data_IF_797760778483
#
_entry.id   IF_797760778483
#
_cell.length_a   1.000
_cell.length_b   1.000
_cell.length_c   1.000
_cell.angle_alpha   90.00
_cell.angle_beta   90.00
_cell.angle_gamma   90.00
#
_symmetry.space_group_name_H-M   'P 1'
#
loop_
_entity.id
_entity.type
_entity.pdbx_description
1 polymer ?
#
# COMPACT_ATOMS: atom_id res chain seq x y z
N UNK A 1 -0.97 47.33 -24.64
CA UNK A 1 -0.18 46.42 -23.88
C UNK A 1 -0.69 46.90 -22.03
N UNK A 2 -1.70 46.84 -21.06
CA UNK A 2 -2.09 46.79 -20.33
C UNK A 2 -2.69 45.98 -19.58
N UNK A 3 -3.04 44.90 -19.94
CA UNK A 3 -3.31 43.71 -19.54
C UNK A 3 -2.85 42.44 -18.97
N UNK A 4 -1.33 42.05 -19.72
CA UNK A 4 -0.58 41.43 -19.53
C UNK A 4 -0.41 41.59 -17.80
N UNK A 5 0.45 42.44 -18.03
CA UNK A 5 0.91 42.98 -16.59
C UNK A 5 0.30 42.82 -15.59
N UNK A 6 -0.97 43.10 -15.69
CA UNK A 6 -2.29 42.45 -14.56
C UNK A 6 -2.41 40.99 -13.78
N UNK A 7 -2.55 40.35 -15.19
CA UNK A 7 -2.65 38.89 -14.47
C UNK A 7 -0.89 38.21 -14.39
N UNK A 8 -0.08 38.92 -14.68
CA UNK A 8 1.11 38.54 -14.41
C UNK A 8 1.22 38.95 -12.74
N UNK A 9 1.01 40.06 -12.52
CA UNK A 9 0.62 40.04 -10.67
C UNK A 9 -0.34 39.46 -9.82
N UNK A 10 -1.38 39.09 -10.61
CA UNK A 10 -2.62 38.30 -10.08
C UNK A 10 -1.72 36.58 -10.05
N UNK A 11 -1.24 36.09 -10.30
CA UNK A 11 -0.80 34.87 -10.08
C UNK A 11 0.50 35.26 -9.37
N UNK A 12 1.28 36.18 -9.29
CA UNK A 12 2.58 36.20 -8.36
C UNK A 12 1.89 36.75 -6.74
N UNK A 13 1.05 37.31 -6.62
CA UNK A 13 0.34 37.21 -5.27
C UNK A 13 -0.37 36.66 -4.87
N UNK A 14 -0.69 35.16 -5.67
CA UNK A 14 -1.20 33.95 -5.12
C UNK A 14 0.17 32.91 -4.61
N UNK A 15 1.11 33.31 -5.36
CA UNK A 15 2.33 32.66 -5.08
C UNK A 15 2.64 33.10 -3.11
N UNK A 16 2.80 33.81 -2.71
CA UNK A 16 2.69 34.74 -1.50
C UNK A 16 2.05 34.22 -0.02
N UNK A 17 0.63 33.98 -0.69
CA UNK A 17 -0.18 33.26 0.01
C UNK A 17 -0.30 31.91 0.77
N UNK A 18 0.97 31.34 0.29
CA UNK A 18 1.14 29.92 1.08
C UNK A 18 1.99 30.13 2.47
N UNK A 19 1.41 29.98 4.14
CA UNK A 19 1.67 29.77 5.05
C UNK A 19 3.16 29.35 5.18
N UNK A 20 4.05 30.10 5.35
CA UNK A 20 5.44 29.36 5.47
C UNK A 20 5.51 28.95 6.93
N UNK A 21 4.62 28.08 7.08
CA UNK A 21 4.53 27.19 8.37
C UNK A 21 6.03 26.70 8.36
N UNK A 22 7.18 27.24 9.54
CA UNK A 22 8.33 27.30 9.09
C UNK A 22 7.78 25.57 10.45
N UNK A 23 7.90 24.67 10.12
CA UNK A 23 8.08 23.48 10.28
C UNK A 23 9.75 23.55 11.18
N UNK A 24 9.78 23.56 12.31
CA UNK A 24 10.76 23.18 12.54
C UNK A 24 10.91 21.62 12.70
N UNK A 25 11.15 21.15 11.70
CA UNK A 25 11.58 20.13 11.36
C UNK A 25 12.87 19.40 12.69
N UNK A 26 11.77 19.13 13.88
CA UNK A 26 12.28 17.94 14.68
C UNK A 26 12.26 16.48 13.99
N UNK A 27 13.56 16.33 13.32
CA UNK A 27 13.27 14.88 13.20
C UNK A 27 14.17 14.12 14.20
N UNK A 28 12.83 14.02 15.27
CA UNK A 28 13.40 12.84 15.84
C UNK A 28 13.00 11.93 14.88
N UNK A 29 14.98 11.21 14.72
CA UNK A 29 14.80 10.16 13.69
C UNK A 29 14.46 9.15 14.70
N UNK A 30 12.90 8.63 14.84
CA UNK A 30 12.66 7.37 15.11
C UNK A 30 13.56 6.73 13.92
N UNK A 31 14.50 6.13 14.22
CA UNK A 31 15.47 4.92 14.32
C UNK A 31 14.37 4.00 14.79
N UNK A 32 12.59 3.11 14.47
CA UNK A 32 11.99 2.39 15.04
C UNK A 32 12.87 1.45 15.19
N UNK A 33 13.53 0.79 16.61
CA UNK A 33 14.68 -0.11 16.81
C UNK A 33 12.90 -1.21 16.14
N UNK A 34 13.82 -2.16 15.00
CA UNK A 34 12.94 -3.04 14.22
C UNK A 34 12.46 -3.83 15.47
N UNK A 35 11.26 -4.43 15.00
CA UNK A 35 10.85 -5.42 16.81
C UNK A 35 11.56 -6.74 16.35
N UNK A 36 11.61 -7.52 17.59
CA UNK A 36 12.21 -8.39 17.28
C UNK A 36 11.35 -9.74 16.47
N UNK A 37 10.42 -9.28 16.19
CA UNK A 37 9.51 -10.34 15.04
C UNK A 37 9.73 -10.06 13.54
N UNK A 38 10.30 -8.61 13.46
CA UNK A 38 10.70 -8.25 12.35
C UNK A 38 11.90 -8.59 12.12
N UNK A 39 13.44 -8.66 12.89
CA UNK A 39 14.76 -9.14 12.97
C UNK A 39 14.57 -10.66 12.67
N UNK A 40 13.53 -11.42 13.14
CA UNK A 40 13.35 -12.77 13.46
C UNK A 40 12.45 -13.67 11.75
N UNK A 41 11.76 -12.21 11.16
CA UNK A 41 11.17 -12.71 9.83
C UNK A 41 11.81 -12.80 8.77
N UNK A 42 11.03 -13.36 7.52
CA UNK A 42 11.09 -13.49 6.07
C UNK A 42 10.33 -12.44 5.83
N UNK A 43 11.26 -11.52 4.59
CA UNK A 43 10.80 -10.56 4.04
C UNK A 43 10.40 -10.60 2.39
N UNK A 44 9.39 -10.32 1.85
CA UNK A 44 8.75 -10.05 0.88
C UNK A 44 8.45 -8.85 0.16
N UNK A 45 9.40 -8.53 -0.71
CA UNK A 45 8.75 -7.09 -1.48
C UNK A 45 8.00 -6.67 -2.37
N UNK A 46 7.07 -6.46 -2.18
CA UNK A 46 6.34 -5.89 -3.46
C UNK A 46 6.52 -4.60 -4.48
N UNK A 47 6.43 -4.71 -5.56
CA UNK A 47 6.29 -3.60 -6.25
C UNK A 47 5.38 -3.19 -6.91
N UNK A 48 5.09 -2.10 -6.62
CA UNK A 48 3.72 -1.23 -7.32
C UNK A 48 3.75 -0.03 -7.81
N UNK A 49 3.68 0.16 -9.03
CA UNK A 49 4.01 1.01 -9.80
C UNK A 49 6.29 1.29 -9.97
N UNK A 50 6.43 2.25 -9.05
CA UNK A 50 7.66 2.53 -9.10
C UNK A 50 8.28 2.92 -7.71
N UNK A 51 7.29 2.10 -6.87
CA UNK A 51 7.27 2.51 -5.12
C UNK A 51 7.64 0.63 -5.04
N UNK A 52 8.32 0.70 -3.64
CA UNK A 52 8.38 -0.88 -3.46
C UNK A 52 8.34 -0.56 -1.86
N UNK A 53 7.39 -2.11 -1.39
CA UNK A 53 6.67 -1.91 -0.17
C UNK A 53 7.28 -3.47 0.26
N UNK A 54 7.95 -2.96 1.60
CA UNK A 54 8.72 -4.56 2.15
C UNK A 54 7.56 -5.25 3.55
N UNK A 55 7.12 -6.16 3.20
CA UNK A 55 6.16 -6.94 4.08
C UNK A 55 6.92 -8.16 4.27
N UNK A 56 6.51 -8.31 6.27
CA UNK A 56 7.21 -9.06 7.22
C UNK A 56 6.36 -10.05 7.02
N UNK A 57 6.42 -11.67 7.35
CA UNK A 57 6.23 -13.03 7.17
C UNK A 57 7.12 -13.88 8.41
N UNK A 58 6.10 -15.16 8.88
CA UNK A 58 6.95 -16.15 9.16
C UNK A 58 6.17 -16.68 9.89
N UNK A 59 6.77 -18.14 10.12
CA UNK A 59 5.71 -19.63 10.03
C UNK A 59 5.56 -19.85 11.53
N UNK A 60 5.89 -18.87 12.33
CA UNK A 60 5.91 -19.46 14.01
C UNK A 60 5.20 -18.14 15.13
N UNK A 61 4.24 -18.78 15.79
CA UNK A 61 3.82 -18.08 16.75
C UNK A 61 4.52 -17.91 18.38
N UNK A 62 5.04 -19.47 18.62
CA UNK A 62 5.91 -18.60 19.75
C UNK A 62 7.62 -19.32 19.73
N UNK A 63 8.59 -19.01 20.47
CA UNK A 63 10.01 -19.11 20.17
C UNK A 63 9.93 -20.85 20.63
N UNK A 64 9.20 -21.28 21.39
CA UNK A 64 9.51 -22.46 21.15
C UNK A 64 8.87 -23.32 19.64
N UNK A 65 8.07 -22.84 18.94
CA UNK A 65 8.18 -23.69 17.74
C UNK A 65 9.02 -22.54 16.47
N UNK A 66 9.73 -22.19 17.08
CA UNK A 66 11.33 -22.27 16.12
C UNK A 66 12.19 -22.82 16.44
N UNK A 67 12.00 -24.13 16.90
CA UNK A 67 13.04 -25.53 17.40
C UNK A 67 12.47 -26.72 16.98
N UNK A 68 11.21 -26.42 16.14
CA UNK A 68 10.69 -27.84 15.59
C UNK A 68 11.14 -27.66 14.32
N UNK A 69 11.14 -29.52 14.12
CA UNK A 69 11.79 -29.51 12.76
C UNK A 69 10.76 -30.11 11.80
N UNK A 70 9.30 -29.20 11.85
CA UNK A 70 8.12 -28.91 11.34
C UNK A 70 8.80 -28.93 9.83
N UNK A 71 7.74 -29.54 9.17
CA UNK A 71 8.36 -28.53 6.97
C UNK A 71 7.27 -27.94 7.58
N UNK A 72 8.06 -26.22 7.08
CA UNK A 72 7.22 -25.16 7.16
C UNK A 72 6.70 -25.01 5.56
N UNK A 73 5.88 -23.99 5.80
CA UNK A 73 5.23 -23.74 4.04
C UNK A 73 6.06 -22.91 3.53
N UNK A 74 6.17 -23.59 1.98
CA UNK A 74 7.11 -22.82 1.26
C UNK A 74 6.64 -21.26 0.33
N UNK A 75 6.87 -20.03 0.38
CA UNK A 75 5.87 -19.45 0.11
C UNK A 75 6.63 -19.00 -1.41
N UNK A 76 5.67 -18.87 -2.12
CA UNK A 76 5.59 -19.00 -3.66
C UNK A 76 5.35 -17.53 -4.42
N UNK A 77 4.47 -16.74 -3.67
CA UNK A 77 4.67 -15.58 -4.26
C UNK A 77 3.37 -14.75 -2.99
N UNK A 78 3.64 -13.55 -3.38
CA UNK A 78 2.51 -11.89 -2.50
C UNK A 78 2.21 -10.74 -3.39
N UNK A 79 0.98 -10.99 -3.62
CA UNK A 79 0.55 -9.17 -4.56
C UNK A 79 -0.47 -9.07 -3.95
N UNK A 80 -0.47 -7.76 -4.40
CA UNK A 80 -2.29 -7.25 -4.27
C UNK A 80 -2.95 -7.26 -5.55
N UNK A 81 -4.19 -7.53 -5.02
CA UNK A 81 -5.13 -7.70 -5.88
C UNK A 81 -6.36 -6.10 -5.95
N UNK A 82 -6.38 -5.42 -6.98
CA UNK A 82 -6.80 -4.02 -6.75
C UNK A 82 -8.31 -3.93 -7.06
N UNK A 83 -8.75 -4.72 -7.35
CA UNK A 83 -10.18 -5.23 -8.25
C UNK A 83 -10.83 -6.24 -6.53
N UNK A 84 -10.05 -6.48 -6.00
CA UNK A 84 -10.62 -7.32 -4.92
C UNK A 84 -10.06 -6.58 -3.80
N UNK A 85 -9.25 -5.82 -3.29
CA UNK A 85 -9.10 -5.10 -2.63
C UNK A 85 -8.17 -5.77 -1.59
N UNK A 86 -7.54 -6.87 -2.26
CA UNK A 86 -7.03 -8.10 -1.08
C UNK A 86 -5.44 -7.98 -1.27
N UNK A 87 -4.72 -8.67 -0.67
CA UNK A 87 -3.52 -9.41 -0.34
C UNK A 87 -3.53 -10.85 -0.77
N UNK A 88 -2.96 -11.47 -2.26
CA UNK A 88 -3.30 -12.27 -2.18
C UNK A 88 -2.05 -13.19 -1.76
N UNK A 89 -1.99 -14.64 -1.55
CA UNK A 89 -0.45 -15.06 -0.58
C UNK A 89 -0.75 -16.13 -1.42
N UNK A 90 0.58 -16.81 -2.18
CA UNK A 90 0.76 -18.41 -2.75
C UNK A 90 1.73 -19.38 -2.47
N UNK A 91 1.62 -20.77 -1.71
CA UNK A 91 2.32 -21.36 -1.06
C UNK A 91 2.69 -22.09 -2.28
N UNK A 92 3.84 -22.93 -2.62
CA UNK A 92 4.60 -23.87 -3.48
C UNK A 92 3.57 -25.19 -2.66
N UNK A 93 3.86 -25.41 -1.53
CA UNK A 93 3.50 -26.91 -0.69
C UNK A 93 3.01 -26.79 0.87
N UNK A 94 1.92 -26.97 1.44
CA UNK A 94 2.23 -27.11 2.98
C UNK A 94 1.37 -28.36 3.20
N UNK A 95 2.70 -29.09 3.78
CA UNK A 95 2.90 -30.20 4.17
C UNK A 95 2.06 -30.64 5.63
N UNK A 96 2.07 -29.68 6.64
CA UNK A 96 1.34 -29.70 7.74
C UNK A 96 0.40 -28.52 8.05
N UNK A 97 -0.42 -28.21 9.56
CA UNK A 97 -1.03 -27.25 9.92
C UNK A 97 0.04 -26.62 10.58
N UNK A 98 0.07 -25.16 10.36
CA UNK A 98 1.15 -24.24 10.32
C UNK A 98 0.54 -23.12 10.73
N UNK A 99 1.12 -22.37 11.76
CA UNK A 99 0.90 -20.83 11.83
C UNK A 99 1.59 -19.64 11.05
N UNK A 100 0.60 -19.69 10.43
CA UNK A 100 1.50 -18.32 9.34
C UNK A 100 1.16 -16.84 10.04
N UNK A 101 2.22 -15.79 9.59
CA UNK A 101 1.85 -14.38 10.25
C UNK A 101 2.53 -13.57 8.95
N UNK A 102 1.59 -12.14 9.05
CA UNK A 102 1.90 -11.20 7.81
C UNK A 102 1.82 -10.03 8.43
N UNK A 103 3.02 -9.42 8.49
CA UNK A 103 2.75 -7.95 8.67
C UNK A 103 3.08 -7.05 7.60
N UNK A 104 1.87 -6.11 7.25
CA UNK A 104 1.23 -5.43 5.94
C UNK A 104 1.31 -4.18 6.77
N UNK A 105 2.02 -2.91 5.78
CA UNK A 105 1.71 -1.69 5.67
C UNK A 105 0.30 -1.14 5.75
N UNK A 106 0.38 0.13 6.65
CA UNK A 106 -1.48 0.73 6.41
C UNK A 106 -1.77 1.15 4.85
N UNK A 107 -0.45 1.28 4.26
CA UNK A 107 -0.02 2.02 3.02
C UNK A 107 -0.49 1.42 1.80
N UNK A 108 -0.38 -0.01 1.83
CA UNK A 108 -0.39 -0.76 0.96
C UNK A 108 -1.68 -1.69 0.92
N UNK A 109 -2.37 -2.13 2.19
CA UNK A 109 -3.36 -2.50 2.77
C UNK A 109 -4.08 -1.96 3.69
N UNK A 110 -5.23 -1.83 4.10
CA UNK A 110 -5.91 -1.37 5.07
C UNK A 110 -7.49 -1.85 5.11
N UNK A 111 -8.21 -1.61 6.37
CA UNK A 111 -9.40 -2.21 6.48
C UNK A 111 -10.09 -1.15 7.28
N UNK A 112 -11.12 -0.96 7.44
CA UNK A 112 -11.85 0.35 8.14
C UNK A 112 -11.67 -0.30 9.81
N UNK A 113 -11.83 0.38 10.23
CA UNK A 113 -11.62 -0.10 11.79
C UNK A 113 -10.23 -1.54 11.97
N UNK A 114 -9.67 -1.68 11.18
CA UNK A 114 -9.02 -3.13 11.58
C UNK A 114 -9.68 -4.24 10.95
N UNK A 115 -10.67 -4.20 10.40
CA UNK A 115 -11.84 -5.29 9.80
C UNK A 115 -11.32 -5.85 8.72
N UNK A 116 -10.31 -7.05 8.78
CA UNK A 116 -10.17 -7.75 7.29
C UNK A 116 -11.14 -8.84 7.20
N UNK A 117 -11.41 -9.20 6.03
CA UNK A 117 -11.81 -10.82 5.47
C UNK A 117 -10.79 -11.41 5.05
N UNK A 118 -10.62 -12.82 5.72
CA UNK A 118 -9.89 -14.09 5.59
C UNK A 118 -10.26 -15.35 5.03
N UNK A 119 -9.16 -15.48 3.69
CA UNK A 119 -9.98 -16.83 3.08
C UNK A 119 -8.87 -17.76 2.76
N UNK A 120 -8.99 -18.87 2.75
CA UNK A 120 -7.99 -20.15 2.70
C UNK A 120 -8.69 -20.63 1.73
N UNK A 121 -8.38 -20.97 0.37
CA UNK A 121 -8.57 -21.56 -0.32
C UNK A 121 -10.48 -21.27 -0.57
N UNK A 122 -10.63 -20.05 -0.53
CA UNK A 122 -12.16 -19.56 -0.69
C UNK A 122 -13.09 -19.65 0.29
N UNK A 123 -11.88 -20.55 1.23
CA UNK A 123 -13.01 -20.60 2.44
C UNK A 123 -12.61 -19.35 3.69
N UNK A 124 -14.06 -18.69 4.33
CA UNK A 124 -13.51 -18.00 4.91
C UNK A 124 -13.60 -18.72 6.32
N UNK A 125 -11.54 -17.70 7.02
CA UNK A 125 -11.49 -18.02 8.23
C UNK A 125 -11.25 -16.91 9.06
N UNK A 126 -10.78 -17.51 10.44
CA UNK A 126 -10.91 -16.94 11.49
C UNK A 126 -8.96 -16.43 11.69
N UNK A 127 -8.55 -14.88 12.11
CA UNK A 127 -7.48 -14.24 12.10
C UNK A 127 -7.26 -13.32 13.04
N UNK A 128 -5.95 -13.56 14.13
CA UNK A 128 -5.82 -12.37 15.36
C UNK A 128 -5.07 -11.15 14.70
N UNK A 129 -5.55 -10.59 15.02
CA UNK A 129 -5.17 -9.20 14.54
C UNK A 129 -3.77 -8.29 15.76
N UNK A 130 -3.22 -8.00 15.31
CA UNK A 130 -2.21 -6.74 15.83
C UNK A 130 -2.12 -5.54 15.29
N UNK A 131 -2.21 -4.47 16.07
CA UNK A 131 -1.89 -2.54 15.42
C UNK A 131 -1.14 -2.53 15.94
N UNK A 132 0.21 -2.21 14.76
CA UNK A 132 1.15 -1.14 15.34
C UNK A 132 1.16 0.26 14.66
N UNK A 133 1.73 1.38 15.21
CA UNK A 133 1.70 2.50 14.88
C UNK A 133 1.10 2.59 12.91
N UNK A 134 2.31 1.90 12.36
CA UNK A 134 1.71 2.11 10.50
C UNK A 134 0.88 1.27 9.88
N UNK A 135 1.38 -0.40 10.90
CA UNK A 135 1.01 -1.52 9.94
C UNK A 135 0.20 -2.48 11.23
N UNK A 136 -0.42 -3.52 10.46
CA UNK A 136 -1.24 -4.25 10.87
C UNK A 136 -0.33 -5.60 10.82
N UNK A 137 -0.53 -6.09 11.65
CA UNK A 137 -0.22 -8.16 11.58
C UNK A 137 -1.57 -8.94 11.89
N UNK A 138 -1.25 -9.42 10.65
CA UNK A 138 -2.65 -10.58 10.74
C UNK A 138 -1.83 -12.29 11.24
N UNK A 139 -2.21 -13.19 12.19
CA UNK A 139 -2.04 -13.99 12.05
C UNK A 139 -3.07 -15.31 11.92
N UNK A 140 -2.60 -16.15 11.41
CA UNK A 140 -3.37 -17.65 10.99
C UNK A 140 -3.47 -18.59 10.87
N UNK A 141 -4.61 -19.46 10.76
CA UNK A 141 -4.11 -21.32 10.80
C UNK A 141 -4.33 -21.92 9.38
N UNK A 142 -2.85 -21.88 8.52
CA UNK A 142 -3.03 -22.99 7.10
C UNK A 142 -2.73 -24.36 7.51
N UNK A 143 -4.45 -24.55 7.16
CA UNK A 143 -4.58 -26.27 7.04
C UNK A 143 -3.41 -27.20 5.97
N UNK A 144 -3.18 -28.13 6.83
CA UNK A 144 -2.19 -28.80 5.63
C UNK A 144 -3.12 -29.37 3.84
N UNK A 145 -2.10 -28.71 3.09
CA UNK A 145 -2.88 -28.78 2.04
C UNK A 145 -3.39 -26.79 1.07
N UNK A 146 -3.24 -26.01 2.25
CA UNK A 146 -3.67 -24.94 2.27
C UNK A 146 -2.71 -23.84 1.29
N UNK A 147 -3.14 -23.45 0.15
CA UNK A 147 -2.19 -23.29 -1.09
C UNK A 147 -2.14 -21.90 -1.05
N UNK A 148 -3.69 -21.00 -1.16
CA UNK A 148 -4.40 -19.91 -1.52
C UNK A 148 -4.50 -19.01 -0.46
N UNK A 149 -3.98 -17.88 0.38
CA UNK A 149 -4.91 -17.18 1.46
C UNK A 149 -4.71 -15.43 0.61
N UNK A 150 -6.41 -14.89 0.88
CA UNK A 150 -6.44 -14.27 0.46
C UNK A 150 -6.60 -12.98 1.83
N UNK A 151 -6.60 -12.02 1.91
CA UNK A 151 -6.66 -10.80 3.19
C UNK A 151 -7.73 -9.85 2.36
N UNK A 152 -8.66 -9.31 2.13
CA UNK A 152 -9.67 -8.72 2.07
C UNK A 152 -9.55 -7.34 2.86
N UNK A 153 -8.94 -6.14 2.51
CA UNK A 153 -9.51 -4.98 3.05
C UNK A 153 -10.84 -4.06 2.72
N UNK A 154 -10.21 -2.93 2.96
CA UNK A 154 -11.43 -1.66 2.53
C UNK A 154 -11.22 -0.71 1.42
N UNK A 155 -9.27 -0.87 1.71
CA UNK A 155 -8.51 -0.10 0.43
C UNK A 155 -7.11 -0.72 -0.10
N UNK A 156 -6.53 -1.18 -0.50
CA UNK A 156 -5.32 -1.31 -1.57
C UNK A 156 -4.90 -0.43 -1.99
N UNK A 157 -3.52 -0.41 -1.97
CA UNK A 157 -2.46 0.82 -2.54
C UNK A 157 -2.85 0.86 -4.14
N UNK A 158 -3.14 1.84 -4.80
CA UNK A 158 -3.74 2.13 -6.06
C UNK A 158 -1.96 1.77 -7.23
N UNK A 159 -2.43 1.14 -8.69
CA UNK A 159 -1.37 1.67 -9.77
C UNK A 159 -1.22 2.50 -10.55
N UNK A 160 -1.55 3.43 -9.67
CA UNK A 160 -1.84 5.06 -10.56
C UNK A 160 -0.83 5.82 -9.19
N UNK A 161 0.34 6.13 -9.46
CA UNK A 161 0.63 7.17 -8.51
C UNK A 161 -0.41 8.60 -8.53
N UNK A 162 -0.65 9.26 -6.99
CA UNK A 162 -1.61 10.30 -7.14
C UNK A 162 -1.07 11.57 -8.01
N UNK A 163 0.29 11.58 -8.72
CA UNK A 163 0.39 12.28 -9.72
C UNK A 163 -0.04 12.27 -10.84
N UNK A 164 -0.77 11.33 -11.12
CA UNK A 164 -1.81 10.82 -12.43
C UNK A 164 -2.53 11.86 -12.60
N UNK A 165 -3.47 11.94 -11.67
CA UNK A 165 -4.39 12.74 -11.56
C UNK A 165 -4.15 14.14 -12.51
N UNK A 166 -3.08 14.97 -11.32
CA UNK A 166 -2.84 16.27 -12.10
C UNK A 166 -3.05 16.51 -13.34
N UNK A 167 -1.47 15.57 -13.77
CA UNK A 167 -0.66 15.75 -15.16
C UNK A 167 -2.45 15.10 -16.31
N UNK A 168 -3.35 14.57 -16.01
CA UNK A 168 -4.65 14.53 -16.47
C UNK A 168 -5.50 15.70 -16.56
N UNK A 169 -5.34 16.18 -15.37
CA UNK A 169 -6.12 17.71 -15.19
C UNK A 169 -5.49 18.73 -16.37
N UNK A 170 -4.07 18.89 -16.14
CA UNK A 170 -3.15 20.26 -16.74
C UNK A 170 -3.36 19.93 -18.84
N UNK A 171 -3.48 18.41 -18.55
CA UNK A 171 -3.64 18.08 -20.03
C UNK A 171 -5.00 18.41 -20.69
N UNK A 172 -5.98 17.67 -19.58
CA UNK A 172 -7.31 18.23 -20.29
C UNK A 172 -7.46 19.61 -20.59
N UNK A 173 -7.04 20.20 -19.56
CA UNK A 173 -7.20 22.07 -19.80
C UNK A 173 -6.11 22.71 -20.96
N UNK A 174 -5.08 22.19 -21.06
CA UNK A 174 -4.74 22.35 -22.47
C UNK A 174 -4.84 21.93 -23.74
N UNK A 175 -5.97 21.36 -23.75
CA UNK A 175 -6.68 20.82 -24.67
C UNK A 175 -7.44 21.44 -24.59
N UNK A 176 -8.22 21.64 -24.21
CA UNK A 176 -9.35 22.67 -24.12
C UNK A 176 -9.16 24.10 -24.47
N UNK A 177 -8.24 24.79 -24.06
CA UNK A 177 -7.86 25.83 -24.66
C UNK A 177 -7.05 26.33 -26.00
N UNK A 178 -6.76 25.50 -25.90
CA UNK A 178 -6.06 25.15 -27.39
C UNK A 178 -7.32 25.12 -28.45
N UNK A 179 -8.19 24.05 -28.30
CA UNK A 179 -9.62 23.97 -29.21
C UNK A 179 -10.04 24.90 -29.22
N UNK A 180 -10.25 26.04 -28.07
CA UNK A 180 -11.13 27.35 -28.21
C UNK A 180 -10.63 28.50 -28.78
N UNK A 181 -8.60 28.35 -28.67
CA UNK A 181 -8.58 29.55 -29.39
C UNK A 181 -8.12 28.95 -31.26
N UNK A 182 -8.85 27.96 -31.70
CA UNK A 182 -8.80 27.87 -33.27
C UNK A 182 -10.19 27.86 -33.53
N UNK A 183 -10.79 27.27 -32.13
CA UNK A 183 -12.52 27.80 -33.23
C UNK A 183 -12.96 29.00 -33.25
N UNK A 184 -12.14 30.10 -32.39
CA UNK A 184 -12.30 31.67 -32.88
C UNK A 184 -11.62 32.36 -34.05
N UNK A 185 -11.06 31.36 -35.01
CA UNK A 185 -10.54 32.01 -35.67
C UNK A 185 -10.68 31.73 -37.41
N UNK A 186 -11.60 30.92 -37.01
CA UNK A 186 -12.59 29.95 -38.11
C UNK A 186 -13.86 31.35 -37.98
N UNK A 187 -13.46 32.45 -38.69
CA UNK A 187 -14.63 32.83 -39.25
C UNK A 187 -14.92 32.66 -40.85
N UNK A 188 -15.73 31.83 -41.15
CA UNK A 188 -16.20 31.80 -43.10
C UNK A 188 -16.74 33.02 -42.86
#
# INVERSE_FOLDING_TARGET
MRNQNFVIVTILSFLIMFPTNVYAEHIEAFAQYPDIVQLSSEKFTITVDDDSYDMYYGYHGSLDSMTSDEPQPKLSSMGINQERKSLEITFDEVLSNSVFWVRMPDEVISAEKGHFQLFIDGIETRYDLTRFPNDYALGMIIPKGGEHIEIVGTSVIPEFSIMVLPILAISVLLIVAMTRKYHTNLKF
#
